data_IF_258441548316
#
_entry.id   IF_258441548316
#
_cell.length_a   1.000
_cell.length_b   1.000
_cell.length_c   1.000
_cell.angle_alpha   90.00
_cell.angle_beta   90.00
_cell.angle_gamma   90.00
#
_symmetry.space_group_name_H-M   'P 1'
#
loop_
_entity.id
_entity.type
_entity.pdbx_description
1 polymer ?
#
# COMPACT_ATOMS: atom_id res chain seq x y z
N UNK A 1 3.36 -14.67 18.71
CA UNK A 1 3.26 -14.17 16.91
C UNK A 1 3.31 -12.31 17.90
N UNK A 2 2.96 -12.06 18.72
CA UNK A 2 2.50 -10.70 19.83
C UNK A 2 4.22 -9.74 19.65
N UNK A 3 5.32 -10.82 19.52
CA UNK A 3 6.66 -10.27 20.12
C UNK A 3 6.87 -9.87 18.83
N UNK A 4 7.18 -10.64 17.87
CA UNK A 4 6.76 -10.03 16.25
C UNK A 4 6.19 -9.00 15.54
N UNK A 5 5.19 -8.56 16.21
CA UNK A 5 4.35 -7.56 15.65
C UNK A 5 4.73 -6.42 16.23
N UNK A 6 4.93 -6.34 17.71
CA UNK A 6 5.85 -5.36 18.61
C UNK A 6 7.10 -4.98 17.74
N UNK A 7 7.77 -5.77 17.55
CA UNK A 7 9.15 -5.31 16.67
C UNK A 7 8.56 -4.39 15.32
N UNK A 8 7.60 -4.64 14.97
CA UNK A 8 7.18 -4.46 13.12
C UNK A 8 6.60 -2.70 14.28
N UNK A 9 6.03 -2.51 14.73
CA UNK A 9 5.66 -1.29 15.43
C UNK A 9 6.32 -0.59 15.99
N UNK A 10 7.48 -0.90 16.43
CA UNK A 10 8.82 -0.19 17.29
C UNK A 10 9.46 0.31 15.79
N UNK A 11 9.89 -0.52 14.74
CA UNK A 11 10.31 -0.13 13.12
C UNK A 11 9.55 0.96 12.75
N UNK A 12 8.08 0.53 12.91
CA UNK A 12 6.96 1.75 12.32
C UNK A 12 7.37 3.02 13.15
N UNK A 13 7.51 2.79 14.33
CA UNK A 13 7.43 4.22 15.08
C UNK A 13 8.70 5.25 14.68
N UNK A 14 9.74 4.37 14.45
CA UNK A 14 10.99 5.01 14.21
C UNK A 14 11.11 5.71 13.01
N UNK A 15 10.28 4.97 11.80
CA UNK A 15 10.39 5.13 10.46
C UNK A 15 9.15 6.26 10.34
N UNK A 16 7.90 6.17 11.05
CA UNK A 16 7.03 7.15 11.18
C UNK A 16 7.63 8.85 11.86
N UNK A 17 8.52 8.68 12.91
CA UNK A 17 9.00 10.20 13.54
C UNK A 17 9.86 10.58 12.26
N UNK A 18 10.57 9.71 11.24
CA UNK A 18 11.06 10.45 10.46
C UNK A 18 10.76 10.70 9.66
N UNK A 19 9.54 10.57 8.76
CA UNK A 19 8.58 10.20 8.25
C UNK A 19 7.38 11.49 8.14
N UNK A 20 6.75 12.18 9.65
CA UNK A 20 6.40 13.08 9.77
C UNK A 20 6.81 14.44 8.89
N UNK A 21 8.10 15.17 9.88
CA UNK A 21 8.19 16.19 8.44
C UNK A 21 7.97 16.32 7.22
N UNK A 22 8.17 15.41 6.46
CA UNK A 22 7.85 15.25 4.90
C UNK A 22 6.21 15.08 4.48
N UNK A 23 5.71 14.33 5.56
CA UNK A 23 4.25 14.24 5.27
C UNK A 23 3.76 15.49 5.74
N UNK A 24 3.82 16.25 6.48
CA UNK A 24 3.62 17.71 6.70
C UNK A 24 3.53 18.46 5.56
N UNK A 25 5.03 18.58 5.56
CA UNK A 25 5.29 19.40 3.89
C UNK A 25 4.64 18.78 2.61
N UNK A 26 4.19 18.10 1.94
CA UNK A 26 3.71 17.18 1.16
C UNK A 26 1.98 17.39 1.76
N UNK A 27 1.88 17.57 2.73
CA UNK A 27 0.18 17.61 2.75
C UNK A 27 -0.20 19.35 2.43
N UNK A 28 0.79 20.46 2.66
CA UNK A 28 0.46 21.86 2.76
C UNK A 28 1.19 21.89 1.30
N UNK A 29 1.79 21.25 0.84
CA UNK A 29 2.27 21.87 -0.85
C UNK A 29 0.96 21.50 -1.71
N UNK A 30 0.69 20.06 -1.28
CA UNK A 30 -0.21 19.37 -2.44
C UNK A 30 -2.08 20.06 -2.11
N UNK A 31 -1.85 20.45 -1.19
CA UNK A 31 -3.25 21.31 -0.83
C UNK A 31 -3.20 22.61 -1.51
N UNK A 32 -1.81 23.37 -1.48
CA UNK A 32 -2.14 24.33 -2.21
C UNK A 32 -1.78 24.51 -3.57
N UNK A 33 -1.25 23.39 -4.09
CA UNK A 33 -1.34 23.38 -5.84
C UNK A 33 -2.49 22.59 -6.51
N UNK A 34 -3.02 21.72 -5.85
CA UNK A 34 -4.17 21.04 -5.81
C UNK A 34 -5.89 21.37 -5.91
N UNK A 35 -5.92 22.59 -4.84
CA UNK A 35 -6.72 23.03 -4.48
C UNK A 35 -7.75 22.24 -3.83
N UNK A 36 -7.42 21.05 -3.65
CA UNK A 36 -8.45 19.89 -3.30
C UNK A 36 -7.49 18.76 -2.06
N UNK A 37 -7.88 19.06 -0.50
CA UNK A 37 -7.53 18.14 0.07
C UNK A 37 -7.57 17.00 0.14
N UNK A 38 -8.30 16.28 -0.88
CA UNK A 38 -8.67 14.74 -0.78
C UNK A 38 -7.23 14.09 -1.57
N UNK A 39 -6.69 14.60 -2.32
CA UNK A 39 -5.65 14.40 -3.16
C UNK A 39 -4.31 14.68 -2.42
N UNK A 40 -4.13 15.43 -1.52
CA UNK A 40 -3.37 15.41 -0.77
C UNK A 40 -3.13 14.09 0.53
N UNK A 41 -4.41 14.40 0.84
CA UNK A 41 -4.70 13.05 1.87
C UNK A 41 -4.56 11.54 1.25
N UNK A 42 -4.87 11.54 0.11
CA UNK A 42 -4.27 10.04 -1.13
C UNK A 42 -3.22 9.86 -0.89
N UNK A 43 -2.57 11.02 -0.98
CA UNK A 43 -0.81 10.52 -1.23
C UNK A 43 -0.43 10.34 0.31
N UNK A 44 -1.20 11.07 1.42
CA UNK A 44 -0.35 10.68 2.90
C UNK A 44 -0.93 9.19 3.22
N UNK A 45 -1.62 8.88 2.58
CA UNK A 45 -2.48 7.42 2.93
C UNK A 45 -1.68 6.93 2.16
N UNK A 46 -1.16 6.50 1.21
CA UNK A 46 -0.19 5.69 0.25
C UNK A 46 1.42 5.81 0.99
N UNK A 47 1.62 6.91 1.12
CA UNK A 47 2.94 6.99 2.23
C UNK A 47 3.22 6.10 3.29
N UNK A 48 1.59 6.33 4.41
CA UNK A 48 1.78 5.86 5.56
C UNK A 48 1.36 4.39 5.82
N UNK A 49 0.83 3.90 5.05
CA UNK A 49 0.53 2.40 4.68
C UNK A 49 1.13 1.54 3.93
N UNK A 50 2.04 2.42 3.23
CA UNK A 50 3.22 1.43 2.07
C UNK A 50 4.40 1.21 3.16
N UNK A 51 4.23 2.06 4.42
CA UNK A 51 6.06 1.96 5.14
C UNK A 51 6.02 0.72 5.72
N UNK A 52 5.24 -0.22 5.73
CA UNK A 52 5.63 -1.71 6.02
C UNK A 52 6.77 -2.34 5.46
N UNK A 53 6.69 -1.58 3.85
CA UNK A 53 7.71 -2.50 2.73
C UNK A 53 8.99 -1.61 3.69
N UNK A 54 9.16 -0.47 4.01
CA UNK A 54 10.33 -0.10 4.42
C UNK A 54 11.10 -1.15 6.02
N UNK A 55 10.22 -2.07 6.32
CA UNK A 55 10.31 -2.75 7.75
C UNK A 55 11.26 -4.23 7.13
N UNK A 56 10.95 -5.00 5.83
CA UNK A 56 11.72 -5.72 5.18
C UNK A 56 13.39 -4.96 5.15
N UNK A 57 13.72 -4.05 4.47
CA UNK A 57 14.83 -2.77 4.60
C UNK A 57 15.27 -3.25 5.98
N UNK A 58 15.14 -2.91 6.53
CA UNK A 58 15.68 -2.69 7.83
C UNK A 58 15.92 -3.52 8.56
N UNK A 59 15.12 -4.77 8.83
CA UNK A 59 15.70 -6.26 8.99
C UNK A 59 16.30 -6.41 7.93
N UNK A 60 16.94 -6.71 6.86
CA UNK A 60 17.86 -6.95 6.39
C UNK A 60 19.27 -6.11 6.51
N UNK A 61 19.34 -4.91 6.76
CA UNK A 61 20.21 -4.21 7.07
C UNK A 61 20.55 -4.46 8.58
N UNK A 62 19.32 -4.84 9.26
CA UNK A 62 20.31 -5.71 10.63
C UNK A 62 20.47 -6.63 10.61
N UNK A 63 20.77 -7.82 9.69
CA UNK A 63 20.60 -9.07 9.23
C UNK A 63 19.65 -10.12 10.38
N UNK A 64 18.64 -9.65 10.47
CA UNK A 64 17.53 -10.28 11.18
C UNK A 64 17.03 -11.64 10.71
N UNK A 65 17.23 -11.74 9.45
CA UNK A 65 16.90 -13.27 8.73
C UNK A 65 17.53 -14.25 9.94
N UNK A 66 19.35 -14.38 10.06
CA UNK A 66 20.45 -14.47 10.62
C UNK A 66 20.21 -15.10 12.29
N UNK A 67 19.34 -14.08 13.00
CA UNK A 67 18.95 -13.64 14.54
C UNK A 67 17.71 -14.81 14.47
N UNK A 68 16.66 -14.57 13.29
CA UNK A 68 15.54 -15.52 13.33
C UNK A 68 15.40 -16.79 13.11
N UNK A 69 16.75 -17.62 12.74
CA UNK A 69 16.85 -19.05 12.61
C UNK A 69 17.62 -19.75 13.78
N UNK A 70 17.95 -18.49 14.66
CA UNK A 70 18.05 -19.37 16.53
C UNK A 70 17.30 -19.13 16.80
N UNK A 71 16.11 -18.41 16.81
CA UNK A 71 14.93 -18.80 17.57
C UNK A 71 13.73 -20.10 17.18
N UNK A 72 12.97 -20.46 18.45
CA UNK A 72 12.48 -21.96 18.10
C UNK A 72 10.98 -21.68 17.40
N UNK A 73 11.14 -20.61 16.58
CA UNK A 73 10.13 -19.97 15.61
C UNK A 73 9.60 -20.81 14.21
N UNK A 74 8.29 -20.77 13.91
CA UNK A 74 8.17 -21.73 12.89
C UNK A 74 8.64 -21.09 11.96
N UNK A 75 9.09 -21.18 10.10
CA UNK A 75 9.19 -20.10 9.27
C UNK A 75 7.57 -19.20 9.48
N UNK A 76 6.50 -19.94 9.08
CA UNK A 76 4.98 -19.62 8.93
C UNK A 76 4.90 -18.47 9.41
N UNK A 77 4.93 -18.44 11.05
CA UNK A 77 4.81 -17.70 11.90
C UNK A 77 5.16 -16.51 11.84
N UNK A 78 6.24 -16.01 11.10
CA UNK A 78 6.99 -14.81 10.77
C UNK A 78 6.33 -14.32 10.07
N UNK A 79 6.36 -15.08 9.16
CA UNK A 79 5.16 -14.30 7.62
C UNK A 79 3.73 -14.21 8.03
N UNK A 80 3.09 -14.66 8.65
CA UNK A 80 1.78 -14.51 9.22
C UNK A 80 1.78 -13.26 10.03
N UNK A 81 2.82 -13.05 10.74
CA UNK A 81 2.75 -12.03 11.95
C UNK A 81 3.53 -10.74 10.99
N UNK A 82 3.81 -10.51 10.01
CA UNK A 82 4.25 -9.58 8.66
C UNK A 82 3.18 -9.15 8.56
N UNK A 83 2.20 -10.20 7.84
CA UNK A 83 0.73 -9.52 7.07
C UNK A 83 -0.01 -9.10 8.55
N UNK A 84 -0.03 -9.53 9.29
CA UNK A 84 -0.80 -9.20 10.33
C UNK A 84 -0.20 -7.57 10.42
N UNK A 85 0.54 -7.73 10.81
CA UNK A 85 2.02 -6.25 11.26
C UNK A 85 1.54 -5.37 9.97
N UNK A 86 0.99 -5.76 8.96
CA UNK A 86 0.97 -4.96 7.49
C UNK A 86 -0.69 -4.46 7.44
N UNK A 87 -1.70 -5.30 8.37
CA UNK A 87 -2.92 -5.09 7.98
C UNK A 87 -3.28 -3.87 9.17
N UNK A 88 -2.55 -4.09 10.49
CA UNK A 88 -2.92 -3.14 11.42
C UNK A 88 -2.27 -1.51 11.04
N UNK A 89 -1.08 -1.45 10.30
CA UNK A 89 -0.42 -0.24 9.58
C UNK A 89 -1.60 -0.27 8.76
N UNK A 90 -2.56 -0.52 7.75
CA UNK A 90 -3.57 -0.59 6.98
C UNK A 90 -4.38 0.57 7.71
N UNK A 91 -4.98 -0.95 8.69
CA UNK A 91 -5.89 0.19 9.88
C UNK A 91 -5.70 1.33 10.50
N UNK A 92 -4.55 1.62 10.91
CA UNK A 92 -4.01 2.82 11.57
C UNK A 92 -4.10 4.04 10.43
N UNK A 93 -3.45 3.84 9.01
CA UNK A 93 -3.45 4.72 8.11
C UNK A 93 -4.49 5.04 7.74
N UNK A 94 -5.86 4.54 7.47
CA UNK A 94 -7.21 4.77 7.27
C UNK A 94 -7.67 5.52 8.63
N UNK A 95 -7.78 5.26 9.99
CA UNK A 95 -7.62 5.82 11.27
C UNK A 95 -7.31 7.19 10.95
N UNK A 96 -6.14 7.80 10.47
CA UNK A 96 -4.86 8.89 10.49
C UNK A 96 -5.75 9.65 9.61
N UNK A 97 -6.32 8.92 8.13
CA UNK A 97 -6.10 9.97 6.97
C UNK A 97 -7.98 10.01 7.07
N UNK A 98 -8.62 9.48 8.26
CA UNK A 98 -10.26 10.00 8.24
C UNK A 98 -10.11 10.66 9.35
N UNK A 99 -9.47 11.06 10.38
CA UNK A 99 -9.36 11.92 10.97
C UNK A 99 -8.77 13.24 10.52
N UNK A 100 -7.98 13.52 9.59
CA UNK A 100 -7.14 14.39 8.72
C UNK A 100 -8.19 15.31 8.20
N UNK A 101 -8.77 14.20 7.14
CA UNK A 101 -10.39 14.34 6.51
C UNK A 101 -11.53 15.31 7.35
N UNK A 102 -11.00 14.74 8.35
CA UNK A 102 -12.53 15.67 9.43
C UNK A 102 -12.22 17.15 9.94
N UNK A 103 -10.85 16.98 10.16
CA UNK A 103 -10.24 18.17 10.47
C UNK A 103 -10.00 19.01 9.38
N UNK A 104 -9.26 18.38 8.09
CA UNK A 104 -9.68 19.55 7.11
C UNK A 104 -11.24 20.01 6.47
N UNK A 105 -12.06 19.64 6.69
CA UNK A 105 -13.51 19.96 6.58
C UNK A 105 -14.05 21.08 7.42
N UNK A 106 -13.27 21.15 8.63
CA UNK A 106 -13.47 22.08 9.77
C UNK A 106 -13.00 23.36 9.03
N UNK A 107 -11.44 23.58 8.40
CA UNK A 107 -10.71 24.91 8.25
C UNK A 107 -10.59 25.17 6.61
N UNK A 108 -11.31 24.22 5.71
CA UNK A 108 -10.91 24.22 4.31
C UNK A 108 -12.22 24.42 3.94
N UNK A 109 -12.68 25.62 3.09
CA UNK A 109 -14.13 25.48 2.70
C UNK A 109 -14.30 24.50 1.07
N UNK A 110 -15.24 23.53 1.88
CA UNK A 110 -15.49 22.94 0.01
C UNK A 110 -15.80 23.63 -0.91
N UNK A 111 -15.09 23.10 -2.65
CA UNK A 111 -15.69 23.22 -3.36
C UNK A 111 -16.48 22.50 -3.60
N UNK A 112 -17.30 23.06 -4.55
CA UNK A 112 -18.75 22.24 -4.64
C UNK A 112 -17.63 20.91 -6.28
N UNK A 113 -16.44 21.39 -6.60
CA UNK A 113 -15.96 20.39 -7.56
C UNK A 113 -15.35 19.18 -6.84
N UNK A 114 -14.98 19.04 -5.47
CA UNK A 114 -14.27 18.29 -4.71
C UNK A 114 -14.65 16.62 -4.97
N UNK A 115 -13.64 15.98 -5.27
CA UNK A 115 -14.48 14.57 -5.33
C UNK A 115 -14.52 13.75 -4.05
N UNK A 116 -15.15 12.78 -4.07
CA UNK A 116 -15.89 12.30 -2.93
C UNK A 116 -14.26 11.60 -1.94
N UNK A 117 -14.36 11.91 -0.53
CA UNK A 117 -13.08 11.33 -0.32
C UNK A 117 -13.40 9.82 -0.24
N UNK A 118 -14.75 8.96 0.42
CA UNK A 118 -14.92 7.80 0.19
C UNK A 118 -14.04 6.58 -0.75
N UNK A 119 -14.94 7.34 -1.97
CA UNK A 119 -14.35 6.53 -3.30
C UNK A 119 -12.85 6.38 -3.32
N UNK A 120 -12.11 7.42 -3.12
CA UNK A 120 -10.72 7.44 -3.33
C UNK A 120 -9.98 7.12 -2.24
N UNK A 121 -10.47 6.68 -1.19
CA UNK A 121 -9.80 6.07 0.08
C UNK A 121 -9.89 4.36 -0.38
N UNK A 122 -11.37 4.07 -0.45
CA UNK A 122 -11.44 2.37 -1.22
C UNK A 122 -10.34 1.94 -2.43
N UNK A 123 -10.24 2.83 -2.83
CA UNK A 123 -9.43 2.86 -4.34
C UNK A 123 -7.86 2.86 -3.68
N UNK A 124 -7.46 3.91 -2.72
CA UNK A 124 -5.90 3.86 -2.78
C UNK A 124 -5.82 2.37 -1.59
N UNK A 125 -6.38 2.25 -1.00
CA UNK A 125 -6.26 1.23 0.12
C UNK A 125 -6.34 0.18 -0.46
N UNK A 126 -7.20 -0.51 -1.68
CA UNK A 126 -7.13 -1.54 -2.72
C UNK A 126 -6.00 -1.75 -3.17
N UNK A 127 -5.70 -0.39 -4.08
CA UNK A 127 -3.70 -0.56 -4.67
C UNK A 127 -2.97 -0.69 -3.34
N UNK A 128 -3.04 -0.60 -2.17
CA UNK A 128 -1.78 -0.69 -1.50
C UNK A 128 -2.09 -2.11 -0.96
N UNK A 129 -3.31 -2.69 -0.65
CA UNK A 129 -2.85 -3.88 -1.02
C UNK A 129 -2.89 -5.25 -1.91
N UNK A 130 -3.10 -4.71 -3.12
CA UNK A 130 -2.41 -5.15 -4.17
C UNK A 130 -0.85 -4.93 -4.48
N UNK A 131 -0.38 -3.64 -4.24
CA UNK A 131 0.75 -3.64 -4.30
C UNK A 131 2.12 -4.20 -2.98
N UNK A 132 0.72 -4.66 -1.93
CA UNK A 132 1.45 -5.68 -1.15
C UNK A 132 1.70 -7.34 -1.16
N UNK A 133 0.12 -7.44 -1.93
CA UNK A 133 0.03 -8.60 -2.84
C UNK A 133 1.29 -9.22 -3.52
N UNK A 134 1.59 -7.92 -4.03
CA UNK A 134 2.70 -8.37 -5.24
C UNK A 134 4.24 -8.37 -4.67
N UNK A 135 4.45 -7.62 -3.84
CA UNK A 135 6.18 -6.87 -3.64
C UNK A 135 6.47 -8.07 -1.89
N UNK A 136 5.40 -8.26 -1.12
CA UNK A 136 5.42 -9.13 -0.37
C UNK A 136 6.87 -10.48 -0.58
N UNK A 137 5.58 -11.39 -1.50
CA UNK A 137 6.40 -12.67 -1.88
C UNK A 137 7.50 -12.62 -2.61
N UNK A 138 7.45 -11.17 -3.75
CA UNK A 138 8.88 -11.13 -4.14
C UNK A 138 10.28 -10.81 -3.35
N UNK A 139 9.64 -10.10 -2.06
CA UNK A 139 10.73 -9.88 -0.86
C UNK A 139 11.14 -11.25 -0.58
N UNK A 140 10.77 -12.16 -0.26
CA UNK A 140 10.49 -13.29 0.76
C UNK A 140 11.48 -14.12 -0.38
N UNK A 141 11.32 -14.10 -1.71
CA UNK A 141 11.72 -14.68 -2.39
C UNK A 141 13.30 -14.81 -3.02
N UNK A 142 13.41 -12.96 -3.32
CA UNK A 142 14.60 -12.63 -3.89
C UNK A 142 15.31 -11.52 -2.48
N UNK A 143 14.98 -11.58 -1.99
CA UNK A 143 15.79 -10.72 -0.62
C UNK A 143 15.45 -9.22 -0.59
N UNK A 144 15.81 -8.31 0.07
CA UNK A 144 15.33 -6.92 0.27
C UNK A 144 16.22 -6.39 -0.62
N UNK A 145 17.33 -6.80 -0.96
CA UNK A 145 18.16 -6.04 -1.73
C UNK A 145 17.98 -5.71 -3.25
N UNK A 146 17.89 -7.32 -3.31
CA UNK A 146 17.78 -7.52 -5.16
C UNK A 146 16.01 -7.06 -5.13
N UNK A 147 15.22 -7.32 -4.74
CA UNK A 147 14.04 -6.62 -4.24
C UNK A 147 13.73 -5.27 -5.04
N UNK A 148 14.41 -4.70 -4.61
CA UNK A 148 14.64 -2.82 -4.87
C UNK A 148 14.62 -2.87 -6.21
N UNK A 149 15.61 -3.95 -7.08
CA UNK A 149 15.99 -3.85 -8.86
C UNK A 149 14.54 -4.23 -9.33
N UNK A 150 13.48 -5.37 -8.64
CA UNK A 150 12.77 -6.27 -9.28
C UNK A 150 11.71 -5.47 -9.47
N UNK A 151 11.23 -4.79 -7.89
CA UNK A 151 10.08 -4.09 -7.93
C UNK A 151 10.22 -2.78 -8.97
N UNK A 152 11.19 -2.12 -9.21
CA UNK A 152 10.93 -0.68 -10.48
C UNK A 152 10.80 -1.55 -11.28
N UNK A 153 11.45 -3.06 -11.88
CA UNK A 153 10.56 -3.51 -12.89
C UNK A 153 8.97 -3.78 -13.09
N UNK A 154 8.91 -4.46 -12.20
CA UNK A 154 7.42 -4.73 -11.55
C UNK A 154 6.31 -3.75 -11.92
N UNK A 155 7.09 -1.92 -11.34
CA UNK A 155 5.90 -0.85 -11.89
C UNK A 155 6.50 -0.96 -13.30
N UNK A 156 7.67 -0.61 -13.87
CA UNK A 156 7.87 -0.17 -15.14
C UNK A 156 7.12 -0.94 -15.88
N UNK A 157 7.02 -2.26 -16.11
CA UNK A 157 6.68 -3.21 -17.20
C UNK A 157 4.91 -2.75 -17.74
N UNK A 158 4.39 -2.87 -16.76
CA UNK A 158 3.03 -2.26 -16.93
C UNK A 158 2.78 -0.95 -17.33
N UNK A 159 3.80 -0.02 -16.87
CA UNK A 159 3.63 1.64 -17.32
C UNK A 159 4.08 1.49 -18.62
N UNK A 160 5.15 1.05 -18.89
CA UNK A 160 5.57 0.77 -20.57
C UNK A 160 4.43 0.47 -21.43
N UNK A 161 4.05 -1.05 -21.06
CA UNK A 161 2.93 -1.73 -21.97
C UNK A 161 2.07 -0.69 -21.82
N UNK A 162 1.07 0.21 -20.93
CA UNK A 162 -0.14 1.22 -21.07
C UNK A 162 0.51 2.24 -21.45
N UNK A 163 1.77 2.72 -21.58
CA UNK A 163 2.31 3.65 -22.48
C UNK A 163 2.08 3.18 -24.63
N UNK A 164 2.31 2.09 -24.67
CA UNK A 164 2.14 1.28 -25.65
C UNK A 164 0.98 0.78 -26.17
N UNK A 165 0.35 0.36 -25.57
CA UNK A 165 -0.89 0.25 -26.17
C UNK A 165 -2.15 1.13 -25.79
N UNK A 166 -1.76 2.71 -25.54
CA UNK A 166 -1.95 3.87 -25.60
C UNK A 166 -1.77 4.99 -27.21
N UNK A 167 -0.66 4.25 -27.64
CA UNK A 167 -0.03 4.45 -28.77
C UNK A 167 -0.59 4.29 -29.50
N UNK A 168 -1.36 3.25 -29.55
CA UNK A 168 -1.81 2.25 -30.86
C UNK A 168 -3.48 2.59 -30.47
N UNK A 169 -3.67 3.07 -29.75
CA UNK A 169 -5.06 3.24 -29.96
C UNK A 169 -6.31 2.48 -29.86
N UNK A 170 -5.30 1.16 -28.93
CA UNK A 170 -6.55 0.13 -28.56
C UNK A 170 -6.68 0.56 -27.56
N UNK A 171 -6.56 1.44 -26.69
CA UNK A 171 -6.70 2.06 -24.81
C UNK A 171 -8.21 2.65 -25.20
N UNK A 172 -8.04 3.63 -26.01
CA UNK A 172 -9.61 4.34 -26.72
C UNK A 172 -10.29 3.44 -27.07
N UNK A 173 -10.16 2.46 -27.89
CA UNK A 173 -11.50 1.09 -27.94
C UNK A 173 -12.17 0.27 -26.66
N UNK A 174 -10.41 -0.02 -26.29
CA UNK A 174 -11.19 -0.51 -24.94
C UNK A 174 -11.93 0.38 -23.53
N UNK A 175 -11.56 1.49 -23.54
CA UNK A 175 -12.05 2.73 -22.57
C UNK A 175 -13.53 3.41 -23.38
N UNK A 176 -13.52 3.05 -24.55
CA UNK A 176 -14.77 3.29 -25.45
C UNK A 176 -15.99 2.32 -24.97
N UNK A 177 -15.55 1.12 -25.09
CA UNK A 177 -16.29 -0.14 -24.59
C UNK A 177 -16.78 0.35 -22.94
N UNK A 178 -15.70 0.92 -22.16
CA UNK A 178 -16.39 1.34 -20.94
C UNK A 178 -17.10 2.71 -21.12
N UNK A 179 -18.08 2.77 -21.88
CA UNK A 179 -18.36 4.32 -22.36
C UNK A 179 -19.04 4.75 -20.60
N UNK A 180 -19.04 5.77 -20.32
CA UNK A 180 -19.05 6.28 -18.78
C UNK A 180 -20.38 6.90 -18.23
N UNK A 181 -21.38 6.45 -19.17
CA UNK A 181 -22.94 6.50 -18.63
C UNK A 181 -23.41 6.00 -17.47
N UNK A 182 -22.39 5.53 -16.54
CA UNK A 182 -22.53 4.65 -15.46
C UNK A 182 -21.82 4.81 -14.09
N UNK A 183 -20.62 5.07 -14.84
CA UNK A 183 -19.70 5.01 -14.09
C UNK A 183 -19.52 5.39 -12.59
N UNK A 184 -20.27 6.90 -12.34
CA UNK A 184 -20.56 7.27 -10.98
C UNK A 184 -21.42 7.00 -10.32
N UNK A 185 -22.34 6.12 -10.91
CA UNK A 185 -23.55 5.57 -10.07
C UNK A 185 -23.28 4.70 -9.62
N UNK A 186 -21.94 3.15 -10.44
CA UNK A 186 -21.38 2.66 -10.02
C UNK A 186 -20.14 2.44 -9.13
N UNK A 187 -19.53 3.58 -8.55
CA UNK A 187 -18.36 4.00 -7.65
C UNK A 187 -18.79 3.55 -6.37
N UNK A 188 -19.95 3.83 -5.58
CA UNK A 188 -20.62 2.79 -4.20
C UNK A 188 -20.36 1.58 -4.61
N UNK A 189 -20.47 0.64 -5.45
CA UNK A 189 -20.26 -0.62 -5.90
C UNK A 189 -18.90 -1.38 -6.29
N UNK A 190 -18.03 -0.22 -6.83
CA UNK A 190 -16.96 -0.71 -6.93
C UNK A 190 -15.91 -0.42 -5.34
N UNK A 191 -16.64 0.49 -4.59
CA UNK A 191 -15.46 1.09 -3.60
C UNK A 191 -16.16 -0.12 -2.29
N UNK A 192 -16.97 -0.87 -2.60
CA UNK A 192 -17.70 -1.98 -1.49
C UNK A 192 -16.74 -3.24 -2.09
N UNK A 193 -16.91 -3.41 -3.49
CA UNK A 193 -16.08 -4.80 -3.90
C UNK A 193 -14.31 -4.59 -3.63
N UNK A 194 -13.85 -3.41 -3.68
CA UNK A 194 -12.36 -3.47 -3.54
C UNK A 194 -11.84 -3.84 -2.45
N UNK A 195 -12.24 -3.53 -1.44
CA UNK A 195 -11.90 -3.58 0.39
C UNK A 195 -12.02 -5.47 0.28
N UNK A 196 -13.07 -5.93 0.35
CA UNK A 196 -12.96 -7.76 -0.05
C UNK A 196 -11.70 -8.56 -0.82
N UNK A 197 -11.81 -8.03 -2.10
CA UNK A 197 -10.81 -8.17 -2.75
C UNK A 197 -9.36 -7.69 -2.71
N UNK A 198 -8.87 -6.85 -1.62
CA UNK A 198 -7.79 -6.48 -1.56
C UNK A 198 -7.58 -7.66 -0.35
N UNK A 199 -8.67 -8.13 0.53
CA UNK A 199 -8.06 -8.61 1.60
C UNK A 199 -7.69 -10.05 1.08
N UNK A 200 -8.49 -10.72 -0.03
CA UNK A 200 -8.12 -11.59 -0.65
C UNK A 200 -7.27 -12.35 -1.46
N UNK A 201 -6.69 -11.15 -1.64
CA UNK A 201 -5.83 -10.61 -2.52
C UNK A 201 -4.15 -11.23 -1.19
N UNK A 202 -4.34 -10.09 -0.31
CA UNK A 202 -3.71 -10.27 0.83
C UNK A 202 -3.98 -11.50 0.98
N UNK A 203 -4.78 -12.84 1.15
CA UNK A 203 -4.77 -13.63 2.03
C UNK A 203 -4.06 -15.02 1.09
N UNK A 204 -4.22 -14.63 -0.37
CA UNK A 204 -3.48 -15.56 -1.15
C UNK A 204 -1.88 -15.41 -1.35
N UNK A 205 -1.39 -14.08 -1.25
CA UNK A 205 -0.06 -13.54 -1.14
C UNK A 205 0.49 -13.93 0.04
N UNK A 206 0.06 -14.24 1.21
CA UNK A 206 0.21 -14.50 2.12
C UNK A 206 0.71 -16.09 2.14
N UNK A 207 -0.50 -17.27 1.46
CA UNK A 207 -0.22 -18.61 1.42
C UNK A 207 1.31 -18.42 0.39
N UNK A 208 1.28 -17.71 -0.33
CA UNK A 208 2.45 -17.86 -1.36
C UNK A 208 3.54 -17.54 -0.99
N UNK A 209 3.50 -16.49 -0.35
CA UNK A 209 5.01 -16.13 1.14
C UNK A 209 4.86 -17.29 1.96
N UNK A 210 4.11 -17.73 2.02
CA UNK A 210 4.65 -19.04 3.70
C UNK A 210 5.44 -20.32 2.66
N UNK A 211 4.92 -20.34 1.55
CA UNK A 211 5.20 -21.61 0.32
C UNK A 211 6.78 -21.14 0.08
N UNK A 212 6.98 -19.93 -0.23
CA UNK A 212 8.40 -19.32 -0.97
C UNK A 212 9.02 -19.77 0.46
N UNK A 213 8.84 -19.17 1.66
CA UNK A 213 10.05 -18.74 2.45
C UNK A 213 10.19 -20.14 3.70
N UNK A 214 9.34 -21.01 3.48
CA UNK A 214 9.47 -22.71 3.65
C UNK A 214 10.24 -23.39 3.01
N UNK A 215 10.89 -22.98 1.24
CA UNK A 215 11.08 -23.25 0.49
C UNK A 215 12.57 -23.12 0.48
N UNK A 216 13.13 -22.05 1.27
CA UNK A 216 14.57 -20.83 1.50
C UNK A 216 14.94 -21.83 1.73
N UNK A 217 16.19 -22.94 1.78
CA UNK A 217 17.16 -22.97 2.51
C UNK A 217 18.49 -22.23 3.23
N UNK A 218 18.12 -21.67 4.11
CA UNK A 218 19.57 -20.77 4.66
C UNK A 218 20.38 -21.69 5.19
#
# INVERSE_FOLDING_TARGET
MIGLISKDFLVLKKLMRSQIPILLIMTILFTFSFRSSTYALSMVCVFLMASSVNIFYYDDAAKWDSFAQTLPIKKKTIVEARYCSSLLTILGGILVVTILELISKIFVPRSESDIPFVPVLCITVFLVCFMYSVLFPIIYRFGPEHSRMISIAVIMIPVLIFIFLGKSGALDNLFASFEFSGIESMIPIYCYLSIPAGIVLLFLSCMLSIHIYNQKEF
#
